data_IF_895652387366
#
_entry.id   IF_895652387366
#
_cell.length_a   1.000
_cell.length_b   1.000
_cell.length_c   1.000
_cell.angle_alpha   90.00
_cell.angle_beta   90.00
_cell.angle_gamma   90.00
#
_symmetry.space_group_name_H-M   'P 1'
#
loop_
_entity.id
_entity.type
_entity.pdbx_description
1 polymer ?
#
# COMPACT_ATOMS: atom_id res chain seq x y z
N UNK A 1 4.59 -32.04 -14.97
CA UNK A 1 5.23 -32.37 -14.23
C UNK A 1 5.90 -30.85 -14.19
N UNK A 2 6.17 -30.00 -15.26
CA UNK A 2 6.68 -28.20 -15.07
C UNK A 2 5.52 -27.64 -14.23
N UNK A 3 4.16 -27.75 -14.09
CA UNK A 3 3.29 -26.84 -13.80
C UNK A 3 3.19 -26.69 -12.51
N UNK A 4 3.85 -28.17 -11.59
CA UNK A 4 3.42 -28.67 -10.27
C UNK A 4 4.52 -28.11 -10.05
N UNK A 5 5.97 -28.56 -10.33
CA UNK A 5 7.13 -27.44 -9.88
C UNK A 5 6.97 -25.98 -9.74
N UNK A 6 6.78 -25.44 -10.97
CA UNK A 6 6.17 -23.75 -10.68
C UNK A 6 5.73 -23.74 -9.42
N UNK A 7 4.54 -24.38 -9.24
CA UNK A 7 3.20 -24.42 -8.37
C UNK A 7 4.10 -24.02 -6.73
N UNK A 8 5.08 -25.31 -6.40
CA UNK A 8 6.05 -25.32 -5.70
C UNK A 8 6.92 -24.09 -5.63
N UNK A 9 7.39 -23.85 -6.39
CA UNK A 9 8.79 -22.38 -6.20
C UNK A 9 7.72 -21.39 -5.81
N UNK A 10 6.40 -21.29 -6.58
CA UNK A 10 5.76 -19.90 -5.93
C UNK A 10 5.73 -20.08 -4.71
N UNK A 11 5.28 -21.42 -4.33
CA UNK A 11 4.56 -21.35 -2.45
C UNK A 11 6.10 -21.36 -1.46
N UNK A 12 6.91 -21.78 -2.03
CA UNK A 12 8.20 -21.02 -1.11
C UNK A 12 8.61 -20.05 -1.60
N UNK A 13 8.37 -19.45 -2.45
CA UNK A 13 8.46 -18.01 -2.72
C UNK A 13 8.12 -16.91 -1.91
N UNK A 14 6.58 -17.33 -1.81
CA UNK A 14 5.62 -16.69 -0.86
C UNK A 14 6.53 -16.86 0.73
N UNK A 15 6.54 -17.96 0.88
CA UNK A 15 6.95 -18.73 2.58
C UNK A 15 8.27 -17.38 2.79
N UNK A 16 9.10 -17.30 1.93
CA UNK A 16 10.54 -16.52 1.56
C UNK A 16 9.74 -15.46 2.29
N UNK A 17 9.25 -14.46 1.16
CA UNK A 17 8.52 -13.40 1.28
C UNK A 17 7.97 -12.54 2.51
N UNK A 18 6.92 -13.87 3.19
CA UNK A 18 6.00 -13.58 4.08
C UNK A 18 7.47 -13.50 5.58
N UNK A 19 8.17 -13.55 5.63
CA UNK A 19 9.69 -13.85 6.29
C UNK A 19 10.72 -12.71 5.84
N UNK A 20 10.63 -11.63 5.09
CA UNK A 20 11.52 -10.41 4.46
C UNK A 20 12.60 -11.11 3.50
N UNK A 21 12.53 -12.55 3.73
CA UNK A 21 14.01 -13.03 2.93
C UNK A 21 13.39 -12.74 1.49
N UNK A 22 13.81 -11.65 0.75
CA UNK A 22 13.29 -11.04 -0.27
C UNK A 22 13.89 -11.32 -1.23
N UNK A 23 15.31 -11.96 -1.03
CA UNK A 23 16.27 -12.14 -2.26
C UNK A 23 15.89 -13.76 -2.28
N UNK A 24 16.17 -14.57 -1.51
CA UNK A 24 15.34 -15.91 -1.75
C UNK A 24 13.96 -16.18 -2.64
N UNK A 25 13.38 -15.56 -2.18
CA UNK A 25 11.61 -15.25 -2.42
C UNK A 25 12.25 -14.89 -4.15
N UNK A 26 12.66 -14.04 -4.55
CA UNK A 26 12.90 -13.50 -5.65
C UNK A 26 13.09 -14.92 -6.63
N UNK A 27 14.46 -15.70 -6.10
CA UNK A 27 15.47 -16.85 -6.45
C UNK A 27 14.44 -17.79 -7.14
N UNK A 28 13.61 -18.46 -6.14
CA UNK A 28 12.20 -19.23 -5.96
C UNK A 28 11.27 -18.51 -7.11
N UNK A 29 10.54 -17.54 -7.40
CA UNK A 29 9.94 -16.95 -8.44
C UNK A 29 10.86 -16.81 -10.26
N UNK A 30 11.75 -16.41 -9.65
CA UNK A 30 12.23 -16.61 -11.18
C UNK A 30 12.61 -17.84 -12.30
N UNK A 31 13.39 -19.22 -11.03
CA UNK A 31 13.24 -20.22 -11.33
C UNK A 31 11.51 -20.57 -11.70
N UNK A 32 10.59 -20.12 -11.03
CA UNK A 32 9.15 -20.56 -11.48
C UNK A 32 8.60 -20.16 -12.93
N UNK A 33 9.29 -18.95 -13.21
CA UNK A 33 9.38 -18.18 -13.99
C UNK A 33 9.72 -19.02 -15.69
N UNK A 34 10.63 -19.60 -15.41
CA UNK A 34 11.18 -20.46 -16.54
C UNK A 34 10.55 -21.51 -16.83
N UNK A 35 9.78 -22.68 -15.10
CA UNK A 35 9.07 -23.58 -15.51
C UNK A 35 7.92 -22.97 -16.04
N UNK A 36 7.50 -21.86 -16.19
CA UNK A 36 5.74 -21.56 -16.55
C UNK A 36 6.10 -21.07 -17.93
N UNK A 37 6.76 -20.00 -18.50
CA UNK A 37 7.42 -19.96 -19.78
C UNK A 37 7.60 -21.16 -20.83
N UNK A 38 7.97 -22.28 -20.12
CA UNK A 38 8.25 -23.66 -20.92
C UNK A 38 6.77 -24.11 -20.99
N UNK A 39 5.94 -24.07 -19.96
CA UNK A 39 4.78 -24.74 -19.72
C UNK A 39 3.87 -24.59 -20.69
N UNK A 40 3.92 -22.95 -21.13
CA UNK A 40 2.49 -22.34 -21.62
C UNK A 40 1.00 -22.13 -21.11
N UNK A 41 1.39 -22.53 -19.59
CA UNK A 41 0.03 -22.24 -19.06
C UNK A 41 -0.02 -20.59 -18.66
N UNK A 42 -0.81 -19.79 -19.33
CA UNK A 42 -0.43 -18.18 -19.36
C UNK A 42 -1.28 -17.74 -17.47
N UNK A 43 -1.66 -18.39 -16.81
CA UNK A 43 -2.56 -18.30 -15.56
C UNK A 43 -1.49 -18.20 -14.33
N UNK A 44 -0.69 -19.63 -14.39
CA UNK A 44 0.82 -19.77 -13.85
C UNK A 44 1.77 -18.39 -13.92
N UNK A 45 2.41 -18.47 -15.30
CA UNK A 45 3.01 -17.07 -16.00
C UNK A 45 2.48 -15.78 -15.24
N UNK A 46 1.10 -15.55 -15.27
CA UNK A 46 0.41 -14.71 -14.89
C UNK A 46 0.89 -14.32 -13.01
N UNK A 47 0.67 -15.20 -12.46
CA UNK A 47 0.74 -15.58 -10.75
C UNK A 47 2.54 -15.23 -10.43
N UNK A 48 3.72 -15.75 -11.26
CA UNK A 48 4.93 -15.85 -11.11
C UNK A 48 4.99 -14.43 -11.67
N UNK A 49 4.86 -13.59 -12.35
CA UNK A 49 5.03 -12.44 -12.74
C UNK A 49 4.68 -11.15 -11.93
N UNK A 50 3.86 -11.69 -11.39
CA UNK A 50 3.10 -10.57 -10.88
C UNK A 50 3.67 -10.72 -9.12
N UNK A 51 4.11 -11.56 -8.59
CA UNK A 51 4.95 -12.11 -8.06
C UNK A 51 6.48 -11.53 -7.91
N UNK A 52 6.69 -11.25 -9.01
CA UNK A 52 8.34 -11.19 -9.66
C UNK A 52 8.01 -9.40 -9.37
N UNK A 53 6.98 -8.68 -10.06
CA UNK A 53 6.63 -7.24 -10.29
C UNK A 53 6.67 -6.68 -8.23
N UNK A 54 5.89 -7.43 -7.68
CA UNK A 54 5.83 -7.23 -6.01
C UNK A 54 7.41 -7.13 -5.46
N UNK A 55 7.82 -8.53 -5.60
CA UNK A 55 8.98 -8.52 -4.77
C UNK A 55 10.20 -7.37 -5.81
N UNK A 56 10.40 -6.77 -6.84
CA UNK A 56 10.84 -6.00 -7.27
C UNK A 56 10.86 -4.58 -6.80
N UNK A 57 9.34 -4.67 -6.78
CA UNK A 57 9.23 -3.29 -6.51
C UNK A 57 9.75 -2.98 -4.58
N UNK A 58 9.10 -4.29 -4.16
CA UNK A 58 9.83 -3.74 -2.38
C UNK A 58 10.98 -3.72 -2.60
N UNK A 59 11.81 -4.56 -3.12
CA UNK A 59 13.13 -3.98 -3.15
C UNK A 59 13.74 -3.01 -3.72
N UNK A 60 13.15 -2.18 -4.29
CA UNK A 60 13.35 -0.94 -4.73
C UNK A 60 13.61 -1.12 -6.29
N UNK A 61 13.60 -2.25 -7.10
CA UNK A 61 14.00 -2.43 -8.40
C UNK A 61 12.81 -1.70 -9.14
N UNK A 62 12.49 -0.73 -9.37
CA UNK A 62 11.94 -0.13 -9.66
C UNK A 62 11.54 -0.63 -11.39
N UNK A 63 12.68 -0.27 -12.00
CA UNK A 63 12.58 -0.76 -13.96
C UNK A 63 12.38 -2.43 -14.05
N UNK A 64 12.68 -2.94 -13.11
CA UNK A 64 12.43 -4.40 -12.92
C UNK A 64 10.81 -4.38 -12.86
N UNK A 65 10.38 -4.11 -11.45
CA UNK A 65 9.20 -3.83 -11.42
C UNK A 65 8.43 -3.90 -12.48
N UNK A 66 8.49 -3.12 -12.69
CA UNK A 66 7.34 -1.87 -14.42
C UNK A 66 7.80 -2.89 -15.04
N UNK A 67 8.45 -3.23 -15.29
CA UNK A 67 8.72 -4.31 -16.59
C UNK A 67 7.75 -5.69 -16.57
N UNK A 68 8.27 -6.30 -15.37
CA UNK A 68 6.62 -6.92 -14.81
C UNK A 68 5.63 -7.03 -14.89
N UNK A 69 4.81 -5.95 -14.01
CA UNK A 69 3.87 -5.40 -13.98
C UNK A 69 3.11 -4.95 -15.58
N UNK A 70 3.59 -4.59 -16.67
CA UNK A 70 3.70 -4.61 -17.87
C UNK A 70 3.55 -5.90 -18.38
N UNK A 71 4.14 -7.11 -18.70
CA UNK A 71 4.45 -8.14 -18.61
C UNK A 71 2.66 -8.48 -18.45
N UNK A 72 2.50 -8.29 -17.13
CA UNK A 72 1.19 -9.16 -16.13
C UNK A 72 0.20 -8.28 -16.42
N UNK A 73 0.06 -6.88 -17.25
CA UNK A 73 -1.32 -6.40 -17.65
C UNK A 73 -1.05 -6.64 -18.66
N UNK A 74 -0.34 -7.27 -20.36
CA UNK A 74 -0.80 -7.45 -21.17
C UNK A 74 -1.58 -9.09 -21.36
N UNK A 75 -0.86 -9.93 -20.37
CA UNK A 75 -1.63 -11.16 -20.15
C UNK A 75 -3.22 -10.69 -19.23
N UNK A 76 -3.20 -10.24 -18.72
CA UNK A 76 -4.61 -9.72 -18.02
C UNK A 76 -5.54 -9.39 -18.92
N UNK A 77 -4.99 -8.42 -19.97
CA UNK A 77 -5.96 -7.57 -21.34
C UNK A 77 -6.34 -9.47 -22.29
N UNK A 78 -5.17 -10.38 -22.09
CA UNK A 78 -5.73 -11.48 -23.23
C UNK A 78 -6.76 -12.55 -22.50
N UNK A 79 -6.43 -12.27 -21.03
CA UNK A 79 -7.35 -13.73 -20.14
C UNK A 79 -8.51 -13.07 -20.17
N UNK A 80 -9.09 -11.48 -20.26
CA UNK A 80 -9.67 -11.22 -19.94
C UNK A 80 -10.08 -10.49 -18.59
N UNK A 81 -9.17 -10.70 -17.93
CA UNK A 81 -9.12 -10.03 -15.79
C UNK A 81 -9.23 -8.64 -15.68
N UNK A 82 -10.13 -8.10 -15.70
CA UNK A 82 -10.65 -7.16 -14.86
C UNK A 82 -10.08 -6.43 -13.90
N UNK A 83 -11.01 -6.85 -13.22
CA UNK A 83 -10.07 -7.08 -11.82
C UNK A 83 -8.65 -6.77 -11.38
N UNK A 84 -8.02 -7.65 -12.25
CA UNK A 84 -6.14 -8.00 -12.16
C UNK A 84 -6.08 -6.65 -12.45
N UNK A 85 -6.44 -6.09 -14.15
CA UNK A 85 -6.21 -4.98 -14.72
C UNK A 85 -5.91 -4.03 -13.71
N UNK A 86 -7.11 -3.67 -13.18
CA UNK A 86 -7.45 -2.37 -12.30
C UNK A 86 -6.21 -2.04 -11.10
N UNK A 87 -5.81 -3.88 -10.16
CA UNK A 87 -4.90 -4.01 -9.01
C UNK A 87 -3.46 -3.63 -10.16
N UNK A 88 -3.26 -4.41 -11.12
CA UNK A 88 -1.75 -3.88 -11.80
C UNK A 88 -1.58 -2.48 -12.11
N UNK A 89 -2.63 -1.55 -12.59
CA UNK A 89 -2.63 -0.11 -13.24
C UNK A 89 -2.06 0.58 -11.66
N UNK A 90 -3.22 0.02 -10.52
CA UNK A 90 -2.72 0.69 -9.11
C UNK A 90 -1.30 0.59 -8.78
N UNK A 91 -0.78 -1.03 -9.05
CA UNK A 91 0.44 -0.98 -8.70
C UNK A 91 1.62 -0.15 -9.49
N UNK A 92 1.67 0.41 -11.02
CA UNK A 92 1.96 0.94 -11.49
C UNK A 92 2.09 2.57 -11.11
N UNK A 93 1.32 2.93 -10.78
CA UNK A 93 0.86 4.21 -10.02
C UNK A 93 1.36 4.04 -8.74
N UNK A 94 2.01 3.00 -8.11
CA UNK A 94 2.61 3.28 -6.85
C UNK A 94 3.45 3.31 -7.33
N UNK A 95 4.31 2.75 -8.43
CA UNK A 95 5.98 2.79 -8.61
C UNK A 95 5.97 4.12 -9.11
N UNK A 96 5.11 5.04 -9.85
CA UNK A 96 5.33 6.87 -9.78
C UNK A 96 5.17 7.59 -8.58
N UNK A 97 4.34 6.95 -7.63
CA UNK A 97 4.08 7.80 -6.79
C UNK A 97 5.79 7.49 -6.08
N UNK A 98 6.29 6.53 -5.49
CA UNK A 98 7.41 5.74 -4.94
C UNK A 98 8.78 6.88 -5.70
N UNK A 99 8.55 7.59 -6.61
CA UNK A 99 9.49 7.84 -7.46
C UNK A 99 9.29 9.59 -7.64
N UNK A 100 8.29 9.72 -7.01
CA UNK A 100 7.27 11.37 -6.64
C UNK A 100 7.17 11.72 -8.01
N UNK A 101 6.70 11.05 -9.20
CA UNK A 101 6.01 11.21 -10.48
C UNK A 101 4.55 11.39 -10.09
N UNK A 102 3.86 12.43 -9.29
CA UNK A 102 2.49 11.88 -9.04
C UNK A 102 1.22 12.69 -9.87
N UNK A 103 1.78 13.27 -10.78
CA UNK A 103 0.58 13.16 -11.99
C UNK A 103 0.57 12.12 -12.79
N UNK A 104 1.37 11.30 -12.96
CA UNK A 104 1.83 9.96 -13.94
C UNK A 104 1.46 8.94 -12.60
N UNK A 105 1.55 9.27 -11.45
CA UNK A 105 1.02 8.11 -10.56
C UNK A 105 -0.72 8.29 -10.17
N UNK A 106 -1.12 9.75 -10.53
CA UNK A 106 -2.59 10.14 -10.66
C UNK A 106 -3.29 9.51 -11.93
N UNK A 107 -2.69 9.18 -12.70
CA UNK A 107 -3.12 8.78 -14.18
C UNK A 107 -3.45 7.57 -14.09
N UNK A 108 -2.30 6.54 -13.54
CA UNK A 108 -2.49 5.26 -13.50
C UNK A 108 -3.69 5.00 -12.52
N UNK A 109 -3.65 6.13 -11.35
CA UNK A 109 -4.85 5.66 -10.13
C UNK A 109 -6.23 6.02 -10.49
N UNK A 110 -6.51 6.85 -11.50
CA UNK A 110 -7.91 7.39 -12.20
C UNK A 110 -8.37 5.90 -13.43
N UNK A 111 -7.25 5.69 -13.58
CA UNK A 111 -7.87 4.50 -14.58
C UNK A 111 -8.09 3.18 -13.91
N UNK A 112 -7.08 2.63 -12.91
CA UNK A 112 -7.56 1.24 -12.22
C UNK A 112 -9.02 2.27 -11.21
N UNK A 113 -9.35 2.93 -10.73
CA UNK A 113 -10.60 3.56 -10.59
C UNK A 113 -11.76 3.23 -11.56
N UNK A 114 -11.66 3.43 -12.68
CA UNK A 114 -12.69 3.16 -13.63
C UNK A 114 -13.07 1.55 -13.42
N UNK A 115 -12.39 0.90 -13.66
CA UNK A 115 -11.99 -0.53 -13.56
C UNK A 115 -12.44 -1.29 -12.14
N UNK A 116 -11.93 -0.75 -11.23
CA UNK A 116 -12.47 -1.33 -10.26
C UNK A 116 -13.83 -0.84 -9.64
N UNK A 117 -14.28 -0.02 -9.85
CA UNK A 117 -15.95 0.68 -9.67
C UNK A 117 -16.78 -0.15 -10.59
N UNK A 118 -16.50 -0.56 -11.69
CA UNK A 118 -17.26 -1.42 -12.58
C UNK A 118 -17.31 -3.24 -12.15
N UNK A 119 -16.15 -3.22 -11.65
CA UNK A 119 -16.08 -4.66 -11.53
C UNK A 119 -16.54 -4.96 -9.36
N UNK A 120 -16.42 -3.68 -8.93
CA UNK A 120 -17.19 -3.71 -7.54
C UNK A 120 -16.36 -4.03 -6.67
N UNK A 121 -14.89 -3.62 -6.78
CA UNK A 121 -13.82 -4.23 -5.37
C UNK A 121 -13.76 -3.04 -4.68
N UNK A 122 -14.60 -3.36 -3.35
CA UNK A 122 -14.89 -1.83 -2.49
C UNK A 122 -13.39 -2.52 -1.63
N UNK A 123 -12.35 -3.20 -1.27
CA UNK A 123 -11.65 -3.45 -0.68
C UNK A 123 -10.18 -2.74 -0.99
N UNK A 124 -10.41 -2.91 -2.51
CA UNK A 124 -9.47 -2.63 -3.77
C UNK A 124 -9.43 -0.82 -3.95
N UNK A 125 -10.24 -0.43 -4.10
CA UNK A 125 -11.42 1.14 -3.95
C UNK A 125 -10.72 1.53 -2.62
N UNK A 126 -10.91 1.06 -1.74
CA UNK A 126 -10.31 2.04 -0.63
C UNK A 126 -8.76 2.12 -0.07
N UNK A 127 -8.28 0.83 -0.82
CA UNK A 127 -6.97 1.49 -0.99
C UNK A 127 -6.37 2.31 -1.85
N UNK A 128 -6.98 2.35 -2.87
CA UNK A 128 -6.89 3.29 -4.59
C UNK A 128 -7.45 4.84 -3.72
N UNK A 129 -8.49 4.91 -3.01
CA UNK A 129 -8.98 6.50 -2.40
C UNK A 129 -7.68 6.80 -1.58
N UNK A 130 -6.92 5.98 -0.91
CA UNK A 130 -6.42 6.70 0.05
C UNK A 130 -4.65 6.82 -0.87
N UNK A 131 -4.40 6.08 -2.03
CA UNK A 131 -3.66 6.49 -2.96
C UNK A 131 -3.67 7.74 -3.46
N UNK A 132 -5.33 7.78 -4.03
CA UNK A 132 -5.39 9.34 -4.85
C UNK A 132 -5.51 10.36 -3.82
N UNK A 133 -5.57 9.97 -2.09
CA UNK A 133 -5.65 11.12 -1.57
C UNK A 133 -4.22 11.30 -0.91
N UNK A 134 -2.86 10.51 -0.74
CA UNK A 134 -1.45 10.94 -0.54
C UNK A 134 -1.17 11.57 -2.49
N UNK A 135 -1.17 11.31 -3.33
CA UNK A 135 -1.07 12.32 -4.30
C UNK A 135 -1.99 13.38 -4.24
N UNK A 136 -3.26 14.11 -4.23
CA UNK A 136 -3.90 14.88 -3.59
C UNK A 136 -2.87 16.08 -2.86
N UNK A 137 -2.50 15.34 -1.50
CA UNK A 137 -1.53 16.02 -0.46
C UNK A 137 -0.48 16.61 -1.12
N UNK A 138 0.39 15.49 -1.69
CA UNK A 138 1.69 15.79 -2.00
C UNK A 138 1.12 16.98 -3.27
N UNK A 139 0.30 17.38 -3.96
CA UNK A 139 0.30 18.02 -4.90
C UNK A 139 -0.67 18.98 -4.50
N UNK A 140 -0.90 19.16 -2.75
CA UNK A 140 -1.42 20.75 -2.36
C UNK A 140 -2.23 20.50 -2.35
N UNK A 141 -3.32 19.69 -2.93
CA UNK A 141 -4.80 19.68 -3.39
C UNK A 141 -5.63 19.17 -1.84
N UNK A 142 -5.45 19.86 -0.85
CA UNK A 142 -5.84 19.38 0.74
C UNK A 142 -7.17 19.04 0.50
N UNK A 143 -7.96 19.92 0.17
CA UNK A 143 -9.81 19.41 0.00
C UNK A 143 -9.87 17.85 -0.59
N UNK A 144 -9.05 17.94 -1.66
CA UNK A 144 -9.59 16.42 -2.93
C UNK A 144 -8.64 15.47 -1.70
N UNK A 145 -7.80 15.65 -0.84
CA UNK A 145 -6.86 14.39 -0.20
C UNK A 145 -7.83 14.00 0.96
N UNK A 146 -8.77 14.97 1.60
CA UNK A 146 -9.58 14.66 2.54
C UNK A 146 -10.62 13.85 2.06
N UNK A 147 -11.14 14.46 1.16
CA UNK A 147 -12.25 13.65 0.24
C UNK A 147 -11.94 12.43 -0.07
N UNK A 148 -10.84 11.99 -0.56
CA UNK A 148 -10.46 10.93 -1.16
C UNK A 148 -10.45 9.88 0.23
N UNK A 149 -9.47 10.13 1.49
CA UNK A 149 -9.04 9.64 2.43
C UNK A 149 -10.62 9.43 3.34
N UNK A 150 -11.51 10.17 3.54
CA UNK A 150 -13.17 10.17 3.75
C UNK A 150 -13.89 8.67 3.16
N UNK A 151 -13.75 8.66 1.58
CA UNK A 151 -14.31 7.76 0.48
C UNK A 151 -13.83 6.50 0.97
N UNK A 152 -12.18 6.06 1.19
CA UNK A 152 -11.55 5.16 1.64
C UNK A 152 -12.25 4.84 3.35
N UNK A 153 -12.18 5.88 4.41
CA UNK A 153 -13.23 5.41 5.61
C UNK A 153 -13.99 5.11 5.32
N UNK A 154 -15.16 5.01 4.84
CA UNK A 154 -16.71 4.62 4.39
C UNK A 154 -16.42 3.23 3.75
N UNK A 155 -15.66 2.75 2.68
CA UNK A 155 -15.26 1.45 2.19
C UNK A 155 -14.67 0.58 3.17
N UNK A 156 -13.53 0.87 4.21
CA UNK A 156 -12.47 0.41 5.14
C UNK A 156 -13.56 -0.12 6.32
N UNK A 157 -14.44 0.45 6.35
CA UNK A 157 -16.22 0.79 7.43
C UNK A 157 -16.75 -0.82 6.82
N UNK A 158 -17.42 -0.39 5.65
CA UNK A 158 -18.20 -1.69 5.02
C UNK A 158 -17.59 -2.82 4.96
N UNK A 159 -16.09 -2.68 4.62
CA UNK A 159 -15.40 -4.21 4.50
C UNK A 159 -14.81 -4.53 5.76
N UNK A 160 -15.07 -3.80 7.40
CA UNK A 160 -14.39 -4.25 8.73
C UNK A 160 -13.02 -4.08 8.71
N UNK A 161 -12.11 -3.58 7.61
CA UNK A 161 -10.87 -3.66 7.91
C UNK A 161 -10.62 -2.12 8.56
N UNK A 162 -10.14 -2.45 10.06
CA UNK A 162 -9.89 -1.75 11.43
C UNK A 162 -8.63 -1.13 10.82
N UNK A 163 -7.78 -1.92 10.35
CA UNK A 163 -6.00 -1.28 10.36
C UNK A 163 -6.16 0.00 8.86
N UNK A 164 -7.16 -0.45 7.96
CA UNK A 164 -7.28 0.45 6.72
C UNK A 164 -7.80 1.67 7.43
N UNK A 165 -8.69 1.83 8.44
CA UNK A 165 -9.59 2.56 9.05
C UNK A 165 -8.80 4.14 9.75
N UNK A 166 -7.57 3.19 10.45
CA UNK A 166 -6.60 3.80 11.46
C UNK A 166 -5.51 4.11 10.47
N UNK A 167 -5.12 3.76 9.42
CA UNK A 167 -4.12 4.46 8.26
C UNK A 167 -4.93 5.67 8.14
N UNK A 168 -6.26 5.68 7.41
CA UNK A 168 -6.65 6.72 6.83
C UNK A 168 -6.95 8.13 7.58
N UNK A 169 -7.36 7.69 9.09
CA UNK A 169 -7.49 8.73 9.93
C UNK A 169 -5.53 9.34 10.33
N UNK A 170 -5.53 8.58 10.19
CA UNK A 170 -3.70 9.29 10.28
C UNK A 170 -2.97 9.89 9.11
N UNK A 171 -3.52 9.34 7.94
CA UNK A 171 -3.47 10.08 6.80
C UNK A 171 -4.12 12.06 6.69
N UNK A 172 -5.05 11.31 6.75
CA UNK A 172 -5.82 12.75 6.87
C UNK A 172 -5.44 13.78 8.22
N UNK A 173 -4.58 13.45 9.19
CA UNK A 173 -3.93 14.03 10.36
C UNK A 173 -2.66 14.63 9.67
N UNK A 174 -1.99 14.04 8.94
CA UNK A 174 -1.17 14.56 8.25
C UNK A 174 -0.74 15.24 7.24
N UNK A 175 -2.61 15.17 6.92
CA UNK A 175 -2.81 16.10 5.94
C UNK A 175 -3.20 17.55 6.57
N UNK A 176 -3.72 17.58 8.05
CA UNK A 176 -3.93 19.19 8.49
C UNK A 176 -2.75 19.43 9.05
N UNK A 177 -1.37 18.78 9.59
CA UNK A 177 -0.31 19.11 9.86
C UNK A 177 0.20 20.02 9.26
N UNK A 178 0.43 19.32 7.54
CA UNK A 178 0.43 20.46 6.09
C UNK A 178 -0.41 21.72 6.07
N UNK A 179 -1.32 21.61 6.69
CA UNK A 179 -1.88 23.10 6.71
C UNK A 179 -1.96 23.68 7.88
N UNK A 180 -1.13 23.47 8.91
CA UNK A 180 -0.52 23.99 10.53
C UNK A 180 -2.12 23.63 11.16
N UNK A 181 -3.08 23.17 10.97
CA UNK A 181 -4.06 22.48 11.42
C UNK A 181 -4.28 21.82 12.33
N UNK A 182 -3.31 22.00 13.33
CA UNK A 182 -2.98 21.36 14.67
C UNK A 182 -4.29 20.39 15.23
N UNK A 183 -5.08 21.07 15.49
CA UNK A 183 -6.37 20.32 16.57
C UNK A 183 -7.14 19.51 15.59
N UNK A 184 -7.73 19.91 14.40
CA UNK A 184 -7.49 18.90 13.62
C UNK A 184 -6.99 17.62 13.27
N UNK A 185 -5.71 17.83 13.19
CA UNK A 185 -4.41 16.69 13.18
C UNK A 185 -4.59 15.82 14.36
N UNK A 186 -4.65 16.32 15.42
CA UNK A 186 -5.13 15.57 16.78
C UNK A 186 -6.12 14.87 16.74
N UNK A 187 -7.08 15.75 16.10
CA UNK A 187 -8.19 14.82 16.28
C UNK A 187 -8.12 13.52 15.57
N UNK A 188 -7.80 13.59 14.07
CA UNK A 188 -7.70 12.84 13.54
C UNK A 188 -6.88 11.76 14.17
N UNK A 189 -5.89 12.03 14.65
CA UNK A 189 -4.82 10.77 15.38
C UNK A 189 -5.07 10.46 16.31
N UNK A 190 -6.08 10.97 17.23
CA UNK A 190 -6.49 10.49 18.29
C UNK A 190 -7.86 9.17 18.17
N UNK A 191 -8.42 9.46 16.79
CA UNK A 191 -9.13 8.28 16.64
C UNK A 191 -8.51 7.46 15.94
N UNK A 192 -7.88 7.66 15.00
CA UNK A 192 -6.36 6.75 14.33
C UNK A 192 -5.86 5.76 15.51
N UNK A 193 -5.68 5.90 16.94
CA UNK A 193 -4.51 5.30 18.06
C UNK A 193 -5.73 4.80 18.38
N UNK A 194 -7.30 5.13 18.38
CA UNK A 194 -8.23 4.02 18.98
C UNK A 194 -8.36 3.47 18.61
N UNK A 195 -8.69 3.31 16.89
CA UNK A 195 -8.66 2.23 16.34
C UNK A 195 -7.59 1.53 16.63
N UNK A 196 -6.64 1.85 16.26
CA UNK A 196 -5.45 0.85 16.29
C UNK A 196 -5.36 0.10 17.77
N UNK A 197 -5.41 0.77 18.69
CA UNK A 197 -5.30 0.13 20.23
C UNK A 197 -6.94 -0.55 20.66
N UNK A 198 -7.77 -0.44 19.85
CA UNK A 198 -8.93 -1.52 19.73
C UNK A 198 -8.42 -2.99 18.91
N UNK A 199 -7.91 -2.89 17.91
CA UNK A 199 -6.89 -3.59 17.06
C UNK A 199 -6.29 -4.45 17.65
N UNK A 200 -5.38 -4.13 18.81
CA UNK A 200 -4.19 -4.64 19.00
C UNK A 200 -2.55 -4.32 18.70
N UNK A 201 -3.18 -3.16 17.29
CA UNK A 201 -2.07 -3.08 16.48
C UNK A 201 -1.41 -2.21 17.05
N UNK A 202 -0.03 -2.37 17.69
CA UNK A 202 0.95 -1.69 18.27
C UNK A 202 1.91 -0.73 16.89
N UNK A 203 2.05 -1.23 15.69
CA UNK A 203 2.53 -0.56 14.59
C UNK A 203 1.77 0.56 14.44
N UNK A 204 0.46 0.41 14.36
CA UNK A 204 -0.15 1.68 13.46
C UNK A 204 -0.36 2.82 14.76
N UNK A 205 -0.60 2.03 15.76
CA UNK A 205 -0.90 3.27 17.20
C UNK A 205 0.80 3.94 17.41
N UNK A 206 1.82 3.37 16.84
CA UNK A 206 3.04 4.07 17.19
C UNK A 206 3.15 5.16 15.61
N UNK A 207 2.84 4.83 14.57
CA UNK A 207 2.12 5.83 13.51
C UNK A 207 1.20 7.05 14.03
N UNK A 208 0.43 6.78 14.59
CA UNK A 208 -0.62 7.64 15.65
C UNK A 208 0.07 8.59 16.18
N UNK A 209 0.64 7.70 17.15
CA UNK A 209 1.96 8.57 17.68
C UNK A 209 2.40 9.72 18.05
N UNK A 210 3.14 9.41 16.41
CA UNK A 210 4.35 10.09 16.37
C UNK A 210 3.60 11.32 15.40
N UNK A 211 2.68 10.99 14.61
CA UNK A 211 1.90 12.04 14.51
C UNK A 211 1.64 13.70 15.32
N UNK A 212 1.17 12.74 16.02
CA UNK A 212 1.12 13.26 17.78
C UNK A 212 2.19 14.41 17.89
N UNK A 213 2.84 13.77 18.14
CA UNK A 213 4.11 14.27 18.51
C UNK A 213 4.71 15.45 18.03
N UNK A 214 4.84 15.63 16.43
CA UNK A 214 5.02 16.33 15.55
C UNK A 214 4.03 17.60 15.47
N UNK A 215 2.74 17.55 16.06
CA UNK A 215 1.56 18.46 16.23
C UNK A 215 2.53 18.65 17.88
N UNK A 216 2.96 18.39 18.62
CA UNK A 216 2.92 19.02 19.76
C UNK A 216 4.29 19.99 19.79
N UNK A 217 5.37 19.36 18.96
CA UNK A 217 6.86 20.33 18.92
C UNK A 217 6.28 21.14 18.08
N UNK A 218 5.16 21.23 17.24
CA UNK A 218 5.16 22.96 16.43
C UNK A 218 4.27 23.34 16.96
N UNK A 219 3.32 23.03 18.48
CA UNK A 219 2.55 24.09 18.96
C UNK A 219 3.47 24.10 20.43
N UNK A 220 4.73 23.62 20.51
CA UNK A 220 5.73 24.32 21.51
C UNK A 220 5.69 23.34 22.69
N UNK A 221 4.77 22.46 22.55
CA UNK A 221 4.59 21.40 24.09
C UNK A 221 5.59 20.07 24.10
N UNK A 222 6.43 20.33 24.18
CA UNK A 222 7.69 19.95 23.89
C UNK A 222 7.66 18.48 24.48
N UNK A 223 7.89 18.74 26.02
CA UNK A 223 7.38 17.27 26.93
C UNK A 223 6.41 16.26 26.33
N UNK A 224 5.32 16.68 26.04
CA UNK A 224 4.50 15.54 25.43
C UNK A 224 4.70 15.12 24.45
N UNK A 225 4.96 15.93 23.38
CA UNK A 225 5.98 15.42 22.48
C UNK A 225 6.71 14.19 22.98
N UNK A 226 8.02 14.23 23.46
CA UNK A 226 8.82 13.40 23.98
C UNK A 226 8.31 12.54 24.64
N UNK A 227 7.22 12.14 25.81
CA UNK A 227 6.39 11.51 25.97
C UNK A 227 5.78 10.28 25.14
N UNK A 228 5.52 10.84 23.45
CA UNK A 228 5.32 10.03 22.51
C UNK A 228 6.22 9.58 22.10
N UNK A 229 7.56 10.17 21.68
CA UNK A 229 8.52 9.47 21.46
C UNK A 229 9.10 8.50 22.19
N UNK A 230 9.43 8.99 23.15
CA UNK A 230 9.68 7.68 24.05
C UNK A 230 9.10 6.41 23.77
N UNK A 231 7.69 6.23 23.84
CA UNK A 231 6.97 5.38 23.79
C UNK A 231 7.22 4.54 21.96
N UNK A 232 7.63 5.23 21.46
CA UNK A 232 7.43 4.73 19.98
C UNK A 232 9.33 4.18 20.04
N UNK A 233 9.61 5.19 20.90
CA UNK A 233 11.20 4.35 20.34
C UNK A 233 11.56 2.68 21.26
N UNK A 234 10.45 2.40 22.65
CA UNK A 234 10.47 1.33 23.29
C UNK A 234 9.54 0.22 22.38
N UNK A 235 8.46 0.82 21.64
CA UNK A 235 8.18 -0.07 20.45
C UNK A 235 9.07 -0.98 19.09
N UNK A 236 9.58 -0.07 18.89
CA UNK A 236 10.93 0.00 17.54
C UNK A 236 11.82 -1.34 18.36
N UNK A 237 12.18 -0.67 20.01
CA UNK A 237 13.32 -1.71 20.09
C UNK A 237 12.30 -3.17 20.08
N UNK A 238 11.32 -3.69 20.74
CA UNK A 238 10.78 -4.86 20.87
C UNK A 238 10.72 -5.52 19.65
N UNK A 239 10.84 -4.98 18.46
CA UNK A 239 10.47 -5.89 17.11
C UNK A 239 11.96 -5.76 16.57
N UNK A 240 13.17 -5.62 17.00
CA UNK A 240 14.54 -5.32 16.07
C UNK A 240 15.28 -6.85 16.48
#
# INVERSE_FOLDING_TARGET
MLGTQSEQLNRQGNEHFSRGHYTEAYVCYAQALECDRLSGDRRALLATLGNLGNICAVSGRRDQAQTRYQEVLELQKILGDEQGIGTTLANLGNLRADAAEWERARAYYLEALDIMERTGDDPGLAVLYSDLGLVARETGQYDDATRCYEQSLSLMRRTGNQGGMADAWRMMGRTYVMQKRYEEALACCRTSLAVAERGGDELRAGGARYVMAQCYEEIGWHKEAADLLEWVVRMDRKYR
#
